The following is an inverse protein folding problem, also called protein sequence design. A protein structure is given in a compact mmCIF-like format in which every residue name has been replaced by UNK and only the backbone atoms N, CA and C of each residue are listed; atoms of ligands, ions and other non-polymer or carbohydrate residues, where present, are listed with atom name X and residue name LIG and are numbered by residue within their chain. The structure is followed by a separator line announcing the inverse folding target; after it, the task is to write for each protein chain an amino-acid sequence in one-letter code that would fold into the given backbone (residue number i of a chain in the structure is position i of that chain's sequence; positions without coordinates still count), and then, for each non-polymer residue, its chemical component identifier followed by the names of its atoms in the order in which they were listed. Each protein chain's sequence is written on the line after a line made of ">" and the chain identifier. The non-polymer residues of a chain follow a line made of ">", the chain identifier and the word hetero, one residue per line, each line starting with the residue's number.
data_IF_811431796278
#
_entry.id   IF_811431796278
#
_cell.length_a   1.000
_cell.length_b   1.000
_cell.length_c   1.000
_cell.angle_alpha   90.00
_cell.angle_beta   90.00
_cell.angle_gamma   90.00
#
_symmetry.space_group_name_H-M   'P 1'
#
loop_
_entity.id
_entity.type
_entity.pdbx_description
1 polymer ?
#
# COMPACT_ATOMS: atom_id res chain seq x y z
N UNK A 1 23.50 5.01 -2.82
CA UNK A 1 22.53 5.16 -1.52
C UNK A 1 22.02 4.14 -2.19
N UNK A 2 21.75 3.29 -0.94
CA UNK A 2 20.51 1.71 -0.87
C UNK A 2 19.53 2.15 -0.09
N UNK A 3 18.78 1.56 -1.23
CA UNK A 3 17.39 2.02 -1.10
C UNK A 3 16.76 1.20 -0.21
N UNK A 4 17.18 -0.62 0.13
CA UNK A 4 16.75 -0.78 1.23
C UNK A 4 17.01 0.14 2.61
N UNK A 5 18.31 0.44 2.58
CA UNK A 5 18.26 1.56 4.53
C UNK A 5 17.94 2.88 4.28
N UNK A 6 17.26 3.44 3.01
CA UNK A 6 16.51 4.43 2.66
C UNK A 6 15.16 4.07 3.00
N UNK A 7 14.70 3.05 2.76
CA UNK A 7 13.17 2.67 3.61
C UNK A 7 13.41 2.26 5.19
N UNK A 8 13.87 1.42 5.36
CA UNK A 8 14.42 1.00 6.80
C UNK A 8 14.69 2.83 7.70
N UNK A 9 15.58 3.47 7.23
CA UNK A 9 15.65 4.79 7.82
C UNK A 9 14.34 5.55 7.62
N UNK A 10 13.35 5.75 7.11
CA UNK A 10 12.11 6.29 7.39
C UNK A 10 11.27 5.38 8.15
N UNK A 11 10.97 3.98 8.65
CA UNK A 11 9.94 3.38 9.30
C UNK A 11 9.67 4.23 11.30
N UNK A 12 8.71 4.69 11.39
CA UNK A 12 9.17 5.59 12.93
C UNK A 12 9.47 4.73 14.01
N UNK A 13 10.44 4.91 14.93
CA UNK A 13 10.87 3.94 16.02
C UNK A 13 9.28 3.28 16.75
N UNK A 14 7.90 3.71 16.77
CA UNK A 14 6.98 2.62 16.96
C UNK A 14 6.69 1.58 16.41
N UNK A 15 6.55 1.82 15.12
CA UNK A 15 5.99 0.72 13.87
C UNK A 15 7.49 -0.18 13.79
N UNK A 16 8.74 0.35 13.42
CA UNK A 16 9.84 -0.27 13.77
C UNK A 16 9.84 -1.49 14.86
N UNK A 17 9.56 -0.99 16.12
CA UNK A 17 9.31 -1.58 17.32
C UNK A 17 8.80 -3.17 17.51
N UNK A 18 7.95 -2.40 16.99
CA UNK A 18 6.38 -3.48 17.17
C UNK A 18 6.90 -4.36 15.18
N UNK A 19 7.07 -3.98 14.45
CA UNK A 19 7.48 -4.56 13.24
C UNK A 19 8.69 -5.61 13.34
N UNK A 20 9.65 -5.42 13.90
CA UNK A 20 10.96 -6.08 13.79
C UNK A 20 10.88 -7.31 14.28
N UNK A 21 10.42 -7.94 14.64
CA UNK A 21 10.10 -9.35 14.92
C UNK A 21 8.86 -10.11 14.55
N UNK A 22 7.54 -9.28 13.79
CA UNK A 22 6.78 -9.65 13.06
C UNK A 22 6.05 -10.21 13.71
N UNK A 23 5.64 -9.88 15.69
CA UNK A 23 4.59 -10.67 16.38
C UNK A 23 4.30 -9.38 17.06
N UNK A 24 3.03 -8.64 16.23
CA UNK A 24 1.77 -7.74 16.69
C UNK A 24 0.94 -7.90 16.75
N UNK A 25 -0.03 -7.63 17.70
CA UNK A 25 -1.51 -7.61 17.70
C UNK A 25 -1.89 -6.80 17.27
N UNK A 26 -3.82 -6.32 17.23
CA UNK A 26 -4.46 -5.44 16.19
C UNK A 26 -4.20 -4.06 17.53
N UNK A 27 -3.79 -4.43 18.79
CA UNK A 27 -3.38 -2.96 19.65
C UNK A 27 -2.24 -2.26 19.79
N UNK A 28 -1.29 -3.43 19.25
CA UNK A 28 0.16 -2.97 18.79
C UNK A 28 -0.33 -2.01 17.77
N UNK A 29 -0.85 -1.99 16.80
CA UNK A 29 -1.09 -1.61 15.68
C UNK A 29 -2.11 0.11 15.84
N UNK A 30 -3.02 0.02 16.69
CA UNK A 30 -3.86 0.41 17.33
C UNK A 30 -3.31 2.11 18.08
N UNK A 31 -2.27 1.60 18.92
CA UNK A 31 -1.11 2.14 19.78
C UNK A 31 -0.33 2.64 18.94
N UNK A 32 0.17 2.82 17.82
CA UNK A 32 0.81 3.31 16.70
C UNK A 32 0.53 4.99 16.93
N UNK A 33 1.59 6.05 16.22
CA UNK A 33 1.21 7.66 16.15
C UNK A 33 0.31 8.05 15.65
N UNK A 34 -0.81 8.31 15.83
CA UNK A 34 -2.11 9.83 14.78
C UNK A 34 -1.11 10.08 13.52
N UNK A 35 -1.40 9.95 12.26
CA UNK A 35 -1.42 10.32 11.97
C UNK A 35 -1.70 12.02 11.54
N UNK A 36 -2.42 12.38 12.34
CA UNK A 36 -2.86 13.59 12.32
C UNK A 36 -1.88 14.47 12.78
N UNK A 37 -1.03 14.14 13.66
CA UNK A 37 0.15 14.84 14.04
C UNK A 37 1.12 14.64 13.65
N UNK A 38 1.23 14.61 12.21
CA UNK A 38 2.59 15.01 11.54
C UNK A 38 2.31 16.35 10.86
N UNK A 39 4.00 16.83 10.38
CA UNK A 39 3.42 18.31 9.74
C UNK A 39 3.26 17.81 8.39
N UNK A 40 2.38 19.05 7.71
CA UNK A 40 2.26 19.16 6.45
C UNK A 40 3.34 18.96 5.35
N UNK A 41 4.86 18.96 5.88
CA UNK A 41 5.86 19.28 5.08
C UNK A 41 6.25 17.80 5.23
N UNK A 42 6.03 16.74 5.69
CA UNK A 42 6.52 15.69 6.06
C UNK A 42 5.82 14.88 4.43
N UNK A 43 7.23 13.89 4.01
CA UNK A 43 6.35 12.67 3.16
C UNK A 43 6.28 11.33 4.59
N UNK A 44 4.79 10.69 4.20
CA UNK A 44 4.55 9.25 5.45
C UNK A 44 3.65 8.49 4.49
N UNK A 45 3.79 7.56 5.21
CA UNK A 45 3.07 6.21 4.44
C UNK A 45 2.59 6.11 6.08
N UNK A 46 0.92 6.07 6.02
CA UNK A 46 0.22 5.47 6.36
C UNK A 46 -0.66 4.40 6.71
N UNK A 47 -1.20 3.59 7.41
CA UNK A 47 -1.58 2.87 7.29
C UNK A 47 -3.30 3.05 7.98
N UNK A 48 -4.38 2.77 7.40
CA UNK A 48 -5.84 2.98 7.60
C UNK A 48 -6.31 1.96 8.34
N UNK A 49 -6.72 1.91 9.30
CA UNK A 49 -7.95 0.69 10.10
C UNK A 49 -9.07 0.79 10.32
N UNK A 50 -9.78 0.16 9.82
CA UNK A 50 -11.06 0.06 10.46
C UNK A 50 -11.27 -1.25 10.40
N UNK A 51 -12.25 -0.86 11.82
CA UNK A 51 -12.60 -2.06 13.07
C UNK A 51 -14.07 -2.37 12.73
N UNK A 52 -14.57 -3.21 13.23
CA UNK A 52 -16.12 -3.13 13.57
C UNK A 52 -16.85 -3.10 11.78
N UNK A 53 -16.38 -3.52 10.87
CA UNK A 53 -16.57 -3.78 9.54
C UNK A 53 -18.59 -4.46 9.65
N UNK A 54 -19.41 -3.33 9.94
CA UNK A 54 -21.05 -3.76 9.71
C UNK A 54 -21.03 -5.04 11.32
N UNK A 55 -20.52 -4.22 12.18
CA UNK A 55 -21.15 -5.64 13.57
C UNK A 55 -20.02 -6.91 13.40
N UNK A 56 -18.91 -6.46 12.60
CA UNK A 56 -17.96 -8.17 12.75
C UNK A 56 -17.05 -7.40 13.26
N UNK A 57 -16.06 -9.27 13.80
CA UNK A 57 -14.82 -9.03 14.36
C UNK A 57 -13.97 -8.70 12.86
N UNK A 58 -14.06 -8.01 11.54
CA UNK A 58 -12.90 -8.07 10.43
C UNK A 58 -12.31 -6.94 11.07
N UNK A 59 -11.63 -6.76 10.36
CA UNK A 59 -10.36 -5.37 10.53
C UNK A 59 -10.18 -5.13 9.19
N UNK A 60 -10.57 -4.38 8.32
CA UNK A 60 -9.73 -3.63 7.08
C UNK A 60 -8.28 -3.22 7.18
N UNK A 61 -7.71 -3.03 6.42
CA UNK A 61 -6.35 -2.46 5.95
C UNK A 61 -6.17 -1.93 4.49
N UNK A 62 -5.68 -0.41 4.50
CA UNK A 62 -5.14 0.23 3.39
C UNK A 62 -4.01 1.51 3.97
N UNK A 63 -3.16 1.07 3.18
CA UNK A 63 -1.53 1.70 3.04
C UNK A 63 -1.89 2.69 1.95
N UNK A 64 -1.28 3.85 2.25
CA UNK A 64 -1.13 4.67 1.44
C UNK A 64 -0.05 6.06 1.86
N UNK A 65 0.55 6.89 0.32
CA UNK A 65 1.51 7.60 0.64
C UNK A 65 0.43 9.41 0.62
N UNK A 66 1.46 10.08 1.55
CA UNK A 66 1.22 11.69 0.85
C UNK A 66 2.09 12.54 1.32
N UNK A 67 2.06 13.60 1.18
CA UNK A 67 2.84 14.48 1.28
C UNK A 67 2.32 15.78 2.11
N UNK A 68 1.07 15.77 2.46
CA UNK A 68 0.22 16.59 3.40
C UNK A 68 -0.58 15.49 4.05
N UNK A 69 -0.82 15.07 5.29
CA UNK A 69 -0.97 14.54 6.31
C UNK A 69 -2.27 14.87 6.70
N UNK A 70 -2.84 16.16 7.37
CA UNK A 70 -3.89 17.12 7.48
C UNK A 70 -4.69 16.99 6.40
N UNK A 71 -4.28 17.24 4.93
CA UNK A 71 -5.54 17.57 4.10
C UNK A 71 -5.80 15.75 3.20
N UNK A 72 -4.92 14.69 3.29
CA UNK A 72 -5.01 13.49 2.73
C UNK A 72 -6.51 13.19 4.23
N UNK A 73 -5.96 13.34 5.33
CA UNK A 73 -7.11 12.68 6.35
C UNK A 73 -8.94 13.24 6.02
N UNK A 74 -8.36 14.52 6.21
CA UNK A 74 -9.83 15.24 5.48
C UNK A 74 -10.29 15.28 3.98
N UNK A 75 -9.49 15.21 3.01
CA UNK A 75 -10.29 14.40 1.93
C UNK A 75 -10.58 13.08 1.95
N UNK A 76 -10.01 12.21 3.14
CA UNK A 76 -10.73 11.00 2.80
C UNK A 76 -12.23 10.94 3.63
N UNK A 77 -11.68 11.86 4.90
CA UNK A 77 -13.26 11.99 5.92
C UNK A 77 -14.46 12.45 5.20
N UNK A 78 -14.03 13.74 4.33
CA UNK A 78 -15.13 14.09 3.37
C UNK A 78 -15.12 13.50 2.14
N UNK A 79 -14.48 12.47 1.74
CA UNK A 79 -15.40 11.49 0.85
C UNK A 79 -16.14 10.06 1.60
N UNK A 80 -15.69 9.52 2.67
CA UNK A 80 -16.44 8.90 3.33
C UNK A 80 -18.09 9.54 3.65
N UNK A 81 -18.02 10.70 4.15
CA UNK A 81 -19.11 10.90 4.82
C UNK A 81 -20.46 11.51 3.43
N UNK A 82 -19.41 12.09 2.30
CA UNK A 82 -20.31 12.59 1.45
C UNK A 82 -21.33 11.74 1.02
N UNK A 83 -21.71 9.89 0.88
CA UNK A 83 -22.37 9.18 0.20
C UNK A 83 -22.29 9.37 -1.13
N UNK A 84 -21.24 9.99 -1.72
CA UNK A 84 -21.21 10.03 -3.28
C UNK A 84 -20.53 8.58 -3.41
N UNK A 85 -21.10 7.73 -4.53
CA UNK A 85 -20.58 7.09 -4.82
C UNK A 85 -19.21 6.84 -5.35
N UNK A 86 -17.87 6.90 -4.78
CA UNK A 86 -16.80 6.76 -5.30
C UNK A 86 -16.52 5.38 -5.33
N UNK A 87 -15.84 4.56 -6.34
CA UNK A 87 -16.05 3.37 -6.82
C UNK A 87 -14.79 2.45 -5.93
N UNK A 88 -14.13 3.35 -4.77
CA UNK A 88 -12.86 2.69 -3.95
C UNK A 88 -13.10 1.81 -3.09
N UNK A 89 -12.78 0.55 -3.09
CA UNK A 89 -13.01 -0.38 -2.19
C UNK A 89 -12.94 0.30 -0.94
N UNK A 90 -12.15 0.93 -0.52
CA UNK A 90 -11.33 1.86 0.35
C UNK A 90 -12.72 2.33 1.21
N UNK A 91 -13.67 3.78 0.65
CA UNK A 91 -14.18 4.01 0.96
C UNK A 91 -15.69 3.16 1.01
N UNK A 92 -16.08 2.12 0.01
CA UNK A 92 -16.93 1.21 0.79
C UNK A 92 -16.39 0.56 2.32
N UNK A 93 -15.54 -0.36 2.09
CA UNK A 93 -15.28 -0.70 3.49
C UNK A 93 -15.12 0.40 4.69
N UNK A 94 -14.65 1.50 4.55
CA UNK A 94 -14.56 2.84 5.57
C UNK A 94 -15.65 3.32 6.15
N UNK A 95 -17.17 3.01 5.14
CA UNK A 95 -18.70 3.67 5.25
C UNK A 95 -19.64 2.33 6.05
N UNK A 96 -18.94 0.80 6.18
CA UNK A 96 -19.38 0.08 7.18
C UNK A 96 -19.41 0.47 8.70
N UNK A 97 -18.34 1.78 9.19
CA UNK A 97 -17.55 1.42 10.45
C UNK A 97 -18.12 3.06 10.72
N UNK A 98 -18.16 3.36 12.00
CA UNK A 98 -18.27 4.78 12.29
C UNK A 98 -16.95 5.44 12.66
N UNK A 99 -16.94 6.95 12.74
CA UNK A 99 -15.44 7.56 12.67
C UNK A 99 -14.61 7.06 13.91
N UNK A 100 -15.66 6.52 14.95
CA UNK A 100 -14.77 6.59 16.33
C UNK A 100 -14.07 4.89 15.85
N UNK A 101 -14.34 4.11 15.35
CA UNK A 101 -13.22 2.88 14.90
C UNK A 101 -12.68 2.91 13.03
N UNK A 102 -12.37 4.11 13.02
CA UNK A 102 -11.18 4.80 11.80
C UNK A 102 -10.00 5.41 12.53
N UNK A 103 -9.04 4.42 12.06
CA UNK A 103 -8.01 5.08 12.58
C UNK A 103 -6.99 5.14 11.37
N UNK A 104 -6.13 6.00 11.57
CA UNK A 104 -4.67 6.32 10.65
C UNK A 104 -3.50 6.41 11.26
N UNK A 105 -2.78 5.62 11.25
CA UNK A 105 -1.35 5.76 12.05
C UNK A 105 0.09 5.60 11.09
N UNK A 106 0.69 6.08 11.59
CA UNK A 106 2.10 6.26 10.85
C UNK A 106 3.41 5.07 11.13
N UNK A 107 3.61 4.88 9.84
CA UNK A 107 4.47 3.49 9.53
C UNK A 107 5.74 4.09 8.91
N UNK A 108 5.63 5.29 8.08
CA UNK A 108 7.10 6.14 7.39
C UNK A 108 6.95 6.84 8.12
N UNK A 109 8.30 7.83 8.02
CA UNK A 109 8.08 9.54 7.97
C UNK A 109 9.28 10.01 7.24
N UNK A 110 9.41 10.90 6.46
CA UNK A 110 10.65 11.27 5.93
C UNK A 110 10.51 13.48 6.49
N UNK A 111 11.31 13.74 6.67
CA UNK A 111 11.19 15.34 6.90
C UNK A 111 11.49 16.54 6.06
N UNK A 112 10.84 16.74 5.92
CA UNK A 112 11.11 18.40 5.04
C UNK A 112 12.54 18.15 4.46
N UNK A 113 13.37 18.67 5.02
CA UNK A 113 15.11 18.53 4.52
C UNK A 113 15.63 17.11 4.24
N UNK A 114 14.53 15.74 4.18
CA UNK A 114 15.32 14.33 3.95
C UNK A 114 13.76 13.79 3.36
N UNK A 115 13.62 14.01 2.55
CA UNK A 115 12.67 14.12 1.29
C UNK A 115 13.32 12.84 0.16
N UNK A 116 12.62 12.00 0.22
CA UNK A 116 12.93 10.99 -0.55
C UNK A 116 11.95 11.03 -1.94
N UNK A 117 12.78 10.78 -3.35
CA UNK A 117 12.57 10.66 -4.41
C UNK A 117 10.82 9.72 -4.54
N UNK A 118 9.81 10.33 -5.05
CA UNK A 118 8.95 9.43 -5.48
C UNK A 118 9.03 8.07 -5.46
N UNK A 119 9.79 7.63 -6.32
CA UNK A 119 10.41 6.32 -6.78
C UNK A 119 10.25 5.29 -5.60
N UNK A 120 10.96 5.95 -4.70
CA UNK A 120 12.05 5.55 -3.62
C UNK A 120 10.03 5.43 -2.56
N UNK A 121 9.49 6.44 -2.40
CA UNK A 121 7.89 6.09 -2.19
C UNK A 121 7.08 5.53 -1.98
N UNK A 122 6.85 5.29 -3.50
CA UNK A 122 5.97 4.33 -3.87
C UNK A 122 6.92 2.89 -3.76
N UNK A 123 7.95 2.33 -3.57
CA UNK A 123 8.46 1.28 -3.13
C UNK A 123 8.31 0.90 -1.85
N UNK A 124 8.32 2.53 -0.85
CA UNK A 124 8.36 2.31 0.87
C UNK A 124 6.97 1.82 0.41
N UNK A 125 5.40 2.41 0.46
CA UNK A 125 4.64 2.39 0.04
C UNK A 125 4.10 0.85 -0.35
N UNK A 126 4.67 0.24 -1.10
CA UNK A 126 4.22 -1.05 -1.69
C UNK A 126 5.28 -2.23 -0.51
N UNK A 127 5.59 -1.48 -0.44
CA UNK A 127 6.53 -3.12 0.50
C UNK A 127 5.35 -2.86 1.92
N UNK A 128 4.89 -1.39 2.65
CA UNK A 128 4.01 -2.00 3.71
C UNK A 128 2.75 -2.40 2.92
N UNK A 129 2.61 -2.16 1.94
CA UNK A 129 0.95 -2.68 1.53
C UNK A 129 1.35 -4.03 1.84
N UNK A 130 2.58 -4.67 1.11
CA UNK A 130 2.80 -6.16 0.96
C UNK A 130 2.71 -6.64 2.16
N UNK A 131 3.40 -6.26 3.25
CA UNK A 131 3.83 -6.63 4.68
C UNK A 131 2.22 -6.50 5.58
N UNK A 132 1.38 -5.62 5.30
CA UNK A 132 -0.23 -5.94 5.85
C UNK A 132 -0.76 -6.52 4.87
N UNK A 133 -1.04 -7.15 4.02
CA UNK A 133 -1.51 -7.88 2.72
C UNK A 133 -3.03 -6.88 2.46
N UNK A 134 -2.72 -5.80 2.54
CA UNK A 134 -3.49 -4.72 1.95
C UNK A 134 -4.48 -4.65 0.55
N UNK A 135 -3.60 -5.71 -0.49
CA UNK A 135 -4.58 -5.98 -1.63
C UNK A 135 -6.14 -6.75 -1.17
N UNK A 136 -6.81 -6.14 -2.62
CA UNK A 136 -8.01 -6.33 -2.10
C UNK A 136 -8.33 -8.24 -2.61
N UNK A 137 -9.14 -8.85 -2.04
CA UNK A 137 -9.67 -10.08 -2.36
C UNK A 137 -9.95 -10.07 -3.64
N UNK A 138 -10.70 -9.75 -3.97
CA UNK A 138 -11.35 -9.94 -4.94
C UNK A 138 -10.48 -9.36 -6.03
N UNK A 139 -9.40 -8.29 -6.67
CA UNK A 139 -8.65 -8.14 -7.17
C UNK A 139 -7.02 -9.31 -7.20
N UNK A 140 -6.88 -9.70 -6.05
CA UNK A 140 -6.00 -10.49 -5.48
C UNK A 140 -6.38 -12.22 -5.82
N UNK A 141 -7.76 -12.27 -6.15
CA UNK A 141 -8.04 -13.91 -5.91
C UNK A 141 -7.54 -14.66 -7.06
N UNK A 142 -7.56 -15.86 -6.61
CA UNK A 142 -7.46 -16.77 -7.89
C UNK A 142 -8.38 -17.55 -8.25
N UNK A 143 -9.67 -17.12 -7.54
CA UNK A 143 -10.60 -18.01 -8.44
C UNK A 143 -10.91 -18.00 -9.90
N UNK A 144 -10.93 -19.43 -10.60
CA UNK A 144 -10.96 -19.35 -11.75
C UNK A 144 -12.99 -19.03 -12.14
N UNK A 145 -13.28 -18.65 -11.46
CA UNK A 145 -15.12 -18.25 -11.75
C UNK A 145 -14.53 -16.05 -11.68
N UNK A 146 -13.67 -16.31 -11.66
CA UNK A 146 -13.64 -14.23 -11.31
C UNK A 146 -12.92 -13.64 -12.42
N UNK A 147 -14.01 -13.53 -13.63
CA UNK A 147 -13.21 -12.86 -14.76
C UNK A 147 -12.99 -11.29 -14.63
N UNK A 148 -11.42 -11.17 -15.00
CA UNK A 148 -11.27 -9.83 -14.82
C UNK A 148 -11.63 -9.03 -16.79
N UNK A 149 -11.84 -7.93 -16.63
CA UNK A 149 -11.99 -7.27 -17.83
C UNK A 149 -10.49 -6.87 -18.15
N UNK A 150 -10.05 -6.27 -19.70
CA UNK A 150 -8.82 -6.17 -19.96
C UNK A 150 -8.40 -4.67 -19.14
N UNK A 151 -9.10 -4.05 -18.75
CA UNK A 151 -8.35 -3.27 -18.18
C UNK A 151 -7.77 -3.50 -16.48
N UNK A 152 -8.54 -4.43 -15.77
CA UNK A 152 -8.40 -5.14 -14.54
C UNK A 152 -7.50 -6.32 -14.80
N UNK A 153 -7.09 -6.91 -15.41
CA UNK A 153 -6.24 -8.04 -15.22
C UNK A 153 -5.15 -7.95 -15.39
N UNK A 154 -4.46 -6.11 -15.54
CA UNK A 154 -2.66 -6.22 -15.21
C UNK A 154 -2.94 -5.81 -13.97
N UNK A 155 -3.83 -5.34 -12.88
CA UNK A 155 -3.78 -4.60 -11.39
C UNK A 155 -3.92 -5.90 -10.87
N UNK A 156 -4.73 -7.08 -11.30
CA UNK A 156 -4.57 -8.31 -10.73
C UNK A 156 -3.96 -9.26 -11.08
N UNK A 157 -2.70 -9.35 -12.07
CA UNK A 157 -1.55 -9.89 -12.01
C UNK A 157 -0.45 -9.30 -11.19
N UNK A 158 -0.53 -8.55 -11.15
CA UNK A 158 0.35 -7.07 -10.28
C UNK A 158 0.65 -7.75 -8.92
N UNK A 159 -0.93 -7.73 -8.16
CA UNK A 159 -1.40 -7.98 -6.95
C UNK A 159 -1.26 -9.52 -6.66
N UNK A 160 -1.92 -10.21 -7.02
CA UNK A 160 -0.93 -11.70 -7.42
C UNK A 160 0.25 -11.86 -7.10
N UNK A 161 1.47 -11.25 -8.14
CA UNK A 161 2.24 -11.46 -8.29
C UNK A 161 2.97 -10.82 -6.70
N UNK A 162 2.92 -9.58 -6.51
CA UNK A 162 3.62 -9.08 -5.10
C UNK A 162 3.25 -9.43 -4.05
N UNK A 163 1.90 -10.43 -3.77
CA UNK A 163 1.05 -11.18 -2.46
C UNK A 163 1.71 -12.30 -2.66
N UNK A 164 1.96 -13.10 -3.72
CA UNK A 164 2.93 -14.21 -3.80
C UNK A 164 4.32 -14.32 -3.06
N UNK A 165 5.07 -12.81 -3.63
CA UNK A 165 6.17 -12.68 -3.38
C UNK A 165 6.39 -12.85 -1.51
N UNK A 166 5.06 -11.68 -0.92
CA UNK A 166 5.43 -11.13 0.45
C UNK A 166 4.66 -12.35 1.13
N UNK A 167 3.76 -13.27 0.77
CA UNK A 167 3.54 -14.36 1.60
C UNK A 167 5.00 -15.44 1.98
N UNK A 168 5.40 -15.46 0.99
CA UNK A 168 6.78 -16.53 1.15
C UNK A 168 7.83 -15.52 1.55
N UNK A 169 7.27 -14.44 1.82
CA UNK A 169 8.83 -14.04 2.76
C UNK A 169 8.87 -13.96 4.23
N UNK A 170 7.17 -13.55 4.24
CA UNK A 170 6.40 -13.75 5.63
C UNK A 170 6.61 -14.82 6.14
N UNK A 171 6.18 -16.18 5.19
CA UNK A 171 6.30 -17.19 5.73
C UNK A 171 7.71 -17.71 5.94
N UNK A 172 8.84 -17.18 5.60
CA UNK A 172 10.24 -17.40 5.66
C UNK A 172 10.85 -17.11 7.50
N UNK A 173 10.06 -15.80 7.38
CA UNK A 173 10.62 -15.22 8.78
C UNK A 173 9.49 -15.33 9.96
N UNK A 174 8.47 -15.57 9.77
CA UNK A 174 7.54 -15.79 10.81
C UNK A 174 7.07 -14.78 10.76
N UNK A 175 6.43 -13.87 9.97
CA UNK A 175 5.25 -12.93 10.29
C UNK A 175 4.14 -12.64 10.71
N UNK A 176 3.61 -11.96 10.87
CA UNK A 176 2.38 -12.06 11.09
C UNK A 176 1.72 -12.88 11.93
N UNK A 177 2.27 -13.43 13.07
CA UNK A 177 1.62 -14.51 13.76
C UNK A 177 0.74 -14.40 15.06
N UNK A 178 0.90 -12.90 15.32
CA UNK A 178 0.38 -12.29 16.75
C UNK A 178 -0.67 -11.25 16.26
N UNK A 179 -0.96 -11.31 14.80
CA UNK A 179 -2.37 -10.60 14.17
C UNK A 179 -3.34 -11.67 14.55
N UNK A 180 -4.15 -12.09 15.36
CA UNK A 180 -5.33 -13.08 15.80
C UNK A 180 -6.82 -12.47 14.90
N UNK A 181 -6.87 -11.84 13.83
CA UNK A 181 -7.83 -10.90 13.53
C UNK A 181 -7.76 -11.08 11.95
N UNK A 182 -9.40 -10.99 11.77
CA UNK A 182 -9.63 -11.83 10.39
C UNK A 182 -9.25 -10.38 9.83
N UNK A 183 -8.63 -10.35 8.74
CA UNK A 183 -8.20 -8.66 7.71
C UNK A 183 -8.75 -8.81 6.53
N UNK A 184 -9.10 -7.52 5.88
CA UNK A 184 -9.86 -7.56 4.75
C UNK A 184 -8.64 -6.29 3.87
N UNK A 185 -7.74 -6.60 2.98
CA UNK A 185 -7.07 -5.33 2.42
C UNK A 185 -8.27 -5.00 1.59
N UNK A 186 -7.87 -3.82 1.29
CA UNK A 186 -8.58 -2.66 0.46
C UNK A 186 -7.79 -1.67 -0.82
N UNK A 187 -6.82 -1.95 -0.89
CA UNK A 187 -5.93 -1.54 -2.39
C UNK A 187 -6.28 -2.46 -3.82
N UNK A 188 -6.57 -2.06 -4.67
CA UNK A 188 -7.00 -2.00 -6.11
C UNK A 188 -5.66 -2.25 -7.27
N UNK A 189 -4.70 -1.34 -6.34
CA UNK A 189 -3.89 -1.31 -7.81
C UNK A 189 -2.30 -0.84 -6.85
N UNK A 190 -1.19 -1.30 -7.04
CA UNK A 190 0.27 -0.96 -6.59
C UNK A 190 0.50 0.65 -6.95
N UNK A 191 1.29 1.56 -6.22
CA UNK A 191 2.36 1.99 -6.30
C UNK A 191 3.25 2.15 -7.67
N UNK A 192 3.58 0.84 -7.63
CA UNK A 192 4.98 0.90 -8.53
C UNK A 192 4.81 0.66 -9.35
N UNK A 193 3.06 0.71 -10.48
CA UNK A 193 2.90 -0.14 -11.34
C UNK A 193 1.33 1.28 -12.29
N UNK A 194 1.21 2.08 -11.04
CA UNK A 194 0.06 3.05 -11.16
C UNK A 194 0.78 4.38 -11.46
N UNK A 195 2.04 4.37 -11.97
CA UNK A 195 2.63 5.67 -12.60
C UNK A 195 2.14 6.76 -13.66
N UNK A 196 1.58 6.17 -14.49
CA UNK A 196 1.01 6.73 -15.58
C UNK A 196 -0.30 7.78 -15.17
N UNK A 197 -0.74 7.85 -13.76
CA UNK A 197 -1.70 8.31 -13.20
C UNK A 197 -0.84 9.49 -12.77
N UNK A 198 0.61 9.88 -12.58
CA UNK A 198 1.07 10.71 -11.78
C UNK A 198 2.37 11.32 -12.66
N UNK A 199 1.94 11.44 -14.18
CA UNK A 199 3.03 11.79 -15.21
C UNK A 199 4.28 11.56 -15.29
N UNK A 200 4.88 10.40 -14.77
CA UNK A 200 6.34 10.16 -14.52
C UNK A 200 6.77 9.82 -15.13
N UNK A 201 8.40 9.65 -15.79
CA UNK A 201 9.45 8.49 -16.78
C UNK A 201 9.30 7.25 -15.57
N UNK A 202 8.89 5.87 -15.88
CA UNK A 202 9.44 4.79 -15.54
C UNK A 202 10.19 4.27 -16.12
N UNK A 203 11.19 3.76 -15.89
CA UNK A 203 11.71 2.95 -16.35
C UNK A 203 11.30 1.70 -15.80
N UNK A 204 10.49 1.29 -16.74
CA UNK A 204 9.42 -0.01 -16.88
C UNK A 204 9.91 -1.41 -16.87
N UNK A 205 9.92 -1.86 -15.72
CA UNK A 205 10.18 -3.12 -15.87
C UNK A 205 9.11 -4.01 -16.57
N UNK A 206 8.72 -4.20 -17.77
CA UNK A 206 8.03 -4.96 -18.42
C UNK A 206 8.23 -6.60 -18.65
N UNK A 207 7.05 -6.75 -17.18
CA UNK A 207 6.99 -8.05 -16.46
C UNK A 207 6.03 -9.04 -18.53
N UNK A 208 7.16 -9.75 -18.92
CA UNK A 208 6.80 -10.47 -20.16
C UNK A 208 5.03 -11.27 -19.72
N UNK A 209 4.22 -11.21 -20.84
CA UNK A 209 2.97 -11.98 -20.28
C UNK A 209 3.86 -14.11 -20.32
N UNK A 210 4.54 -13.94 -19.20
CA UNK A 210 5.03 -14.90 -18.50
C UNK A 210 4.01 -16.35 -18.10
N UNK A 211 4.39 -17.37 -19.21
CA UNK A 211 3.89 -18.46 -18.55
C UNK A 211 4.28 -19.05 -17.38
N UNK A 212 3.45 -19.31 -15.97
CA UNK A 212 3.60 -19.09 -14.99
C UNK A 212 4.70 -20.12 -14.21
N UNK A 213 5.31 -21.05 -15.27
CA UNK A 213 6.52 -21.91 -15.51
C UNK A 213 7.90 -21.25 -15.78
N UNK A 214 8.37 -20.52 -16.20
CA UNK A 214 9.07 -19.64 -16.70
C UNK A 214 9.30 -18.69 -15.80
N UNK A 215 11.00 -18.16 -15.11
CA UNK A 215 11.31 -17.37 -14.40
C UNK A 215 12.38 -16.87 -14.78
N UNK A 216 12.48 -15.81 -16.20
CA UNK A 216 13.16 -15.30 -16.47
C UNK A 216 13.25 -13.67 -16.84
N UNK A 217 13.95 -13.07 -16.04
CA UNK A 217 13.75 -11.62 -15.95
C UNK A 217 14.78 -10.79 -16.98
N UNK A 218 14.61 -10.28 -18.29
CA UNK A 218 14.92 -9.39 -19.17
C UNK A 218 14.82 -8.22 -18.72
N UNK A 219 16.01 -7.32 -18.30
CA UNK A 219 16.45 -6.14 -17.98
C UNK A 219 16.80 -5.49 -19.30
N UNK A 220 15.36 -4.61 -20.06
CA UNK A 220 16.35 -3.84 -20.96
C UNK A 220 15.36 -2.57 -21.00
N UNK A 221 16.73 -1.80 -21.02
CA UNK A 221 16.89 0.05 -20.97
C UNK A 221 16.52 0.31 -22.45
N UNK A 222 15.25 1.14 -22.22
CA UNK A 222 15.26 2.09 -23.26
C UNK A 222 15.40 3.90 -22.53
N UNK A 223 16.33 3.74 -23.38
CA UNK A 223 16.42 5.44 -23.63
C UNK A 223 15.90 6.35 -24.79
N UNK A 224 15.08 7.04 -24.84
CA UNK A 224 14.46 8.36 -25.51
C UNK A 224 14.63 9.24 -25.57
N UNK A 225 15.95 9.93 -25.91
CA UNK A 225 16.29 11.02 -26.33
C UNK A 225 15.69 11.49 -27.54
N UNK A 226 14.52 12.90 -26.98
CA UNK A 226 14.09 13.11 -27.75
C UNK A 226 14.57 14.46 -28.22
N UNK A 227 15.07 14.13 -29.40
CA UNK A 227 16.24 15.81 -30.03
C UNK A 227 14.88 16.37 -30.82
N UNK A 228 14.86 17.88 -30.47
CA UNK A 228 14.13 18.70 -31.22
C UNK A 228 14.87 18.98 -31.77
N UNK A 229 14.38 18.87 -33.23
CA UNK A 229 15.13 19.94 -34.81
C UNK A 229 14.39 20.96 -34.57
N UNK A 230 15.17 21.85 -34.85
CA UNK A 230 14.90 23.51 -35.32
C UNK A 230 14.67 23.53 -36.64
#
# INVERSE_FOLDING_TARGET
>A
MNIVSTVQDGIVPEAERILRNGSFSLDDLLGLPDATTYSNSCQVICLRICIDLDGSDRVAFFVGQTHSVVRRMKDHEAVTTSGREQRSCHYRVARKTTEDNRYAVVLCSWESQNKISLSLLSMAEQTMMSLFDSYNSWISSSNPDITFTTELLKPHNQAVYMKSVANKAKQKVGWQHGLAVDTEGCAVTSPLFATAMYAIPTNVITMPVVNPQVRTYEVTAHYVVQMGLR
#
